data_IF_862258165686
#
_entry.id   IF_862258165686
#
_cell.length_a   1.000
_cell.length_b   1.000
_cell.length_c   1.000
_cell.angle_alpha   90.00
_cell.angle_beta   90.00
_cell.angle_gamma   90.00
#
_symmetry.space_group_name_H-M   'P 1'
#
loop_
_entity.id
_entity.type
_entity.pdbx_description
1 polymer ?
#
# COMPACT_ATOMS: atom_id res chain seq x y z
N UNK A 1 -49.67 -6.06 -65.91
CA UNK A 1 -48.42 -4.88 -65.52
C UNK A 1 -48.72 -4.29 -64.52
N UNK A 2 -48.66 -4.47 -63.05
CA UNK A 2 -48.81 -3.04 -62.13
C UNK A 2 -47.99 -4.20 -60.70
N UNK A 3 -46.67 -4.01 -60.08
CA UNK A 3 -45.73 -4.60 -59.27
C UNK A 3 -46.45 -3.69 -58.44
N UNK A 4 -47.02 -4.46 -57.53
CA UNK A 4 -46.90 -4.02 -56.14
C UNK A 4 -46.15 -4.84 -54.61
N UNK A 5 -45.16 -3.88 -54.42
CA UNK A 5 -44.05 -4.69 -53.52
C UNK A 5 -44.70 -4.96 -52.08
N UNK A 6 -44.87 -5.68 -51.47
CA UNK A 6 -44.74 -5.83 -50.01
C UNK A 6 -43.88 -5.68 -49.51
N UNK A 7 -43.51 -4.63 -48.99
CA UNK A 7 -42.62 -4.19 -47.61
C UNK A 7 -43.33 -4.52 -46.39
N UNK A 8 -41.82 -5.81 -45.88
CA UNK A 8 -42.31 -5.89 -43.96
C UNK A 8 -41.66 -4.80 -43.67
N UNK A 9 -42.89 -4.32 -42.55
CA UNK A 9 -41.82 -3.45 -41.76
C UNK A 9 -40.58 -4.58 -40.64
N UNK A 10 -39.56 -3.74 -40.66
CA UNK A 10 -38.68 -4.52 -39.66
C UNK A 10 -38.62 -3.89 -38.45
N UNK A 11 -39.38 -4.19 -37.42
CA UNK A 11 -39.22 -3.38 -35.73
C UNK A 11 -37.82 -3.59 -35.49
N UNK A 12 -36.71 -3.19 -35.28
CA UNK A 12 -35.71 -2.95 -34.70
C UNK A 12 -35.85 -2.76 -33.63
N UNK A 13 -36.02 -3.71 -32.66
CA UNK A 13 -35.85 -3.83 -31.34
C UNK A 13 -34.58 -3.14 -31.01
N UNK A 14 -34.07 -1.79 -31.04
CA UNK A 14 -32.88 -1.31 -30.17
C UNK A 14 -33.03 -1.76 -28.97
N UNK A 15 -32.53 -2.68 -28.34
CA UNK A 15 -31.86 -2.96 -26.90
C UNK A 15 -30.46 -2.40 -26.76
N UNK A 16 -31.14 -1.09 -26.77
CA UNK A 16 -29.91 -0.51 -25.58
C UNK A 16 -29.45 -0.90 -24.15
N UNK A 17 -28.48 -2.09 -24.21
CA UNK A 17 -28.05 -2.49 -23.27
C UNK A 17 -27.65 -1.35 -22.43
N UNK A 18 -27.85 -0.93 -21.34
CA UNK A 18 -26.99 0.24 -20.16
C UNK A 18 -25.62 -0.62 -20.16
N UNK A 19 -24.49 -0.14 -20.73
CA UNK A 19 -23.00 -0.36 -19.97
C UNK A 19 -23.23 -0.17 -18.70
N UNK A 20 -23.25 -1.43 -17.82
CA UNK A 20 -23.47 -1.73 -16.63
C UNK A 20 -21.85 -2.20 -17.00
N UNK A 21 -20.87 -1.02 -16.25
CA UNK A 21 -19.54 -1.38 -16.05
C UNK A 21 -19.79 -2.14 -14.81
N UNK A 22 -20.01 -3.53 -14.54
CA UNK A 22 -19.38 -4.22 -13.47
C UNK A 22 -18.13 -4.02 -12.94
N UNK A 23 -18.12 -3.11 -11.93
CA UNK A 23 -16.92 -2.95 -11.29
C UNK A 23 -17.72 -4.26 -10.32
N UNK A 24 -17.13 -5.23 -10.40
CA UNK A 24 -17.08 -6.10 -9.55
C UNK A 24 -16.62 -6.02 -8.79
N UNK A 25 -17.28 -6.24 -7.31
CA UNK A 25 -16.69 -6.39 -6.41
C UNK A 25 -15.92 -7.36 -6.04
N UNK A 26 -14.75 -6.88 -6.64
CA UNK A 26 -13.24 -7.50 -5.95
C UNK A 26 -13.26 -7.61 -4.45
N UNK A 27 -13.91 -8.55 -4.00
CA UNK A 27 -13.44 -8.53 -2.60
C UNK A 27 -11.96 -8.08 -1.90
N UNK A 28 -12.26 -6.46 -1.72
CA UNK A 28 -11.29 -6.46 -0.90
C UNK A 28 -10.94 -7.05 0.75
N UNK A 29 -10.06 -8.43 0.28
CA UNK A 29 -9.35 -9.03 1.41
C UNK A 29 -8.42 -7.89 2.39
N UNK A 30 -8.27 -7.65 3.38
CA UNK A 30 -7.51 -7.30 4.48
C UNK A 30 -6.51 -8.88 4.86
N UNK A 31 -5.21 -8.27 5.69
CA UNK A 31 -4.70 -9.40 6.27
C UNK A 31 -5.52 -10.82 6.67
N UNK A 32 -4.35 -11.51 6.36
CA UNK A 32 -4.71 -12.68 6.92
C UNK A 32 -4.89 -12.97 8.52
N UNK A 33 -5.95 -13.42 8.84
CA UNK A 33 -5.91 -13.55 10.44
C UNK A 33 -5.26 -14.73 11.13
N UNK A 34 -4.41 -14.55 12.07
CA UNK A 34 -3.29 -15.51 12.41
C UNK A 34 -4.55 -16.39 13.24
N UNK A 35 -4.06 -17.41 13.63
CA UNK A 35 -4.89 -18.35 14.12
C UNK A 35 -4.76 -18.30 15.48
N UNK A 36 -3.69 -17.40 16.04
CA UNK A 36 -3.58 -17.09 17.46
C UNK A 36 -2.80 -15.84 17.49
N UNK A 37 -2.70 -15.33 18.57
CA UNK A 37 -1.72 -14.25 18.80
C UNK A 37 -1.38 -14.29 20.08
N UNK A 38 0.36 -14.19 20.29
CA UNK A 38 0.57 -14.47 21.76
C UNK A 38 1.39 -12.90 22.38
N UNK A 39 1.66 -12.56 23.36
CA UNK A 39 2.55 -11.33 23.62
C UNK A 39 3.59 -11.70 25.08
N UNK A 40 4.81 -11.60 24.79
CA UNK A 40 5.36 -11.89 25.94
C UNK A 40 6.47 -10.63 26.24
N UNK A 41 7.00 -10.36 27.82
CA UNK A 41 7.72 -9.63 27.92
C UNK A 41 8.67 -10.32 27.67
N UNK A 42 9.98 -9.63 27.24
CA UNK A 42 11.65 -10.78 27.27
C UNK A 42 12.16 -10.01 28.42
N UNK A 43 12.05 -8.68 28.52
CA UNK A 43 13.20 -7.60 29.75
C UNK A 43 13.05 -6.68 29.38
N UNK A 44 14.00 -6.02 30.68
CA UNK A 44 14.00 -4.22 29.98
C UNK A 44 15.00 -4.35 28.78
N UNK A 45 14.84 -3.12 27.81
CA UNK A 45 16.12 -2.86 26.75
C UNK A 45 17.30 -2.62 27.54
N UNK A 46 18.38 -3.17 26.74
CA UNK A 46 19.78 -2.52 26.97
C UNK A 46 19.90 -0.76 26.42
N UNK A 47 19.07 -0.33 25.17
CA UNK A 47 19.57 1.08 24.88
C UNK A 47 18.66 2.39 24.66
N UNK A 48 17.40 1.78 25.58
CA UNK A 48 16.38 2.77 26.04
C UNK A 48 15.70 2.37 27.51
N UNK A 49 14.44 3.26 27.52
CA UNK A 49 14.04 2.81 28.99
C UNK A 49 12.64 1.81 28.47
N UNK A 50 12.56 0.90 28.98
CA UNK A 50 11.10 0.31 28.81
C UNK A 50 11.32 -1.06 28.23
N UNK A 51 10.37 -2.17 28.16
CA UNK A 51 10.25 -3.18 27.94
C UNK A 51 10.32 -3.56 26.48
N UNK A 52 11.42 -5.15 26.12
CA UNK A 52 11.14 -5.73 24.81
C UNK A 52 10.23 -6.42 24.73
N UNK A 53 9.33 -6.09 24.29
CA UNK A 53 7.76 -6.86 23.86
C UNK A 53 8.02 -7.99 22.48
N UNK A 54 7.89 -9.28 22.50
CA UNK A 54 7.59 -10.29 21.76
C UNK A 54 6.15 -10.60 21.17
N UNK A 55 5.70 -10.38 20.36
CA UNK A 55 4.68 -10.30 19.33
C UNK A 55 4.28 -12.10 18.58
N UNK A 56 3.72 -12.61 18.75
CA UNK A 56 4.23 -13.93 18.00
C UNK A 56 2.57 -14.25 17.56
N UNK A 57 2.46 -14.03 16.00
CA UNK A 57 1.31 -14.56 15.25
C UNK A 57 1.64 -15.94 14.24
N UNK A 58 1.58 -17.07 14.74
CA UNK A 58 0.75 -18.27 14.38
C UNK A 58 -0.23 -18.15 13.16
N UNK A 59 0.21 -18.54 12.08
CA UNK A 59 -1.13 -18.40 11.02
C UNK A 59 -0.47 -20.90 10.37
N UNK A 60 -1.72 -20.67 9.70
CA UNK A 60 -1.78 -22.66 9.50
C UNK A 60 -0.33 -22.97 9.25
N UNK A 61 0.68 -22.63 8.05
CA UNK A 61 2.19 -23.26 8.18
C UNK A 61 2.75 -22.14 8.54
N UNK A 62 3.24 -21.44 9.41
CA UNK A 62 3.95 -20.39 9.17
C UNK A 62 3.93 -19.46 10.62
N UNK A 63 4.99 -19.30 11.23
CA UNK A 63 5.07 -18.55 12.53
C UNK A 63 6.10 -17.51 12.21
N UNK A 64 5.49 -16.10 12.53
CA UNK A 64 5.63 -14.93 12.57
C UNK A 64 6.04 -14.40 14.19
N UNK A 65 7.47 -14.00 14.48
CA UNK A 65 7.84 -13.56 15.98
C UNK A 65 8.22 -11.99 15.57
N UNK A 66 7.62 -10.57 16.01
CA UNK A 66 8.39 -9.66 16.47
C UNK A 66 8.83 -9.49 17.85
N UNK A 67 9.49 -9.10 17.72
CA UNK A 67 10.88 -7.97 19.06
C UNK A 67 10.90 -6.76 18.78
N UNK A 68 9.71 -5.43 19.35
CA UNK A 68 9.60 -4.40 19.67
C UNK A 68 10.66 -4.23 20.50
N UNK A 69 11.65 -3.73 20.42
CA UNK A 69 12.70 -3.30 21.39
C UNK A 69 12.66 -1.66 21.07
N UNK A 70 12.20 -0.72 22.61
CA UNK A 70 12.36 0.17 22.08
C UNK A 70 13.87 1.23 21.95
N UNK A 71 14.98 0.42 22.26
CA UNK A 71 16.41 0.85 21.79
C UNK A 71 16.47 0.83 20.37
N UNK A 72 15.99 0.18 19.36
CA UNK A 72 15.92 -0.02 17.79
C UNK A 72 15.19 1.05 17.07
N UNK A 73 14.90 2.21 17.61
CA UNK A 73 14.87 3.84 17.17
C UNK A 73 13.94 3.46 15.71
N UNK A 74 12.78 2.78 16.22
CA UNK A 74 11.38 2.88 15.35
C UNK A 74 11.65 1.23 14.06
N UNK A 75 12.69 0.53 14.41
CA UNK A 75 13.26 -1.19 13.58
C UNK A 75 12.80 -2.13 14.25
N UNK A 76 12.30 -2.99 14.00
CA UNK A 76 11.64 -4.21 14.96
C UNK A 76 13.03 -5.21 14.49
N UNK A 77 12.68 -6.79 14.80
CA UNK A 77 13.85 -7.82 14.73
C UNK A 77 12.52 -8.80 14.31
N UNK A 78 12.27 -9.60 12.92
CA UNK A 78 11.30 -10.32 12.87
C UNK A 78 11.61 -12.01 12.72
N UNK A 79 11.57 -12.58 13.39
CA UNK A 79 11.69 -13.97 13.17
C UNK A 79 10.57 -15.15 12.29
N UNK A 80 10.64 -15.76 11.45
CA UNK A 80 10.06 -16.21 10.84
C UNK A 80 10.33 -17.81 11.02
N UNK A 81 9.42 -18.78 10.90
CA UNK A 81 9.24 -20.22 11.38
C UNK A 81 8.34 -20.99 10.69
N UNK A 82 8.65 -22.33 9.92
CA UNK A 82 7.61 -22.76 9.07
C UNK A 82 7.30 -24.15 10.38
N UNK A 83 5.90 -24.69 10.38
CA UNK A 83 5.03 -25.23 11.46
C UNK A 83 5.71 -26.53 10.91
N UNK A 84 6.48 -27.06 11.33
CA UNK A 84 6.62 -28.46 11.13
C UNK A 84 5.59 -29.89 11.62
N UNK A 85 5.27 -30.79 11.14
CA UNK A 85 4.06 -31.61 11.56
C UNK A 85 4.99 -32.81 12.49
N UNK A 86 6.36 -33.00 12.29
CA UNK A 86 6.82 -34.04 12.10
C UNK A 86 7.85 -34.10 13.36
N UNK A 87 7.75 -32.37 13.85
CA UNK A 87 8.93 -32.06 15.27
C UNK A 87 8.38 -30.83 15.97
N UNK A 88 7.23 -31.13 16.26
CA UNK A 88 6.92 -29.90 17.50
C UNK A 88 7.05 -30.55 19.08
N UNK A 89 8.29 -30.63 19.16
CA UNK A 89 8.06 -30.41 20.44
C UNK A 89 8.72 -28.91 21.25
N UNK A 90 8.76 -28.17 20.21
CA UNK A 90 8.98 -26.65 21.09
C UNK A 90 8.09 -26.31 20.22
N UNK A 91 7.14 -24.86 21.05
CA UNK A 91 6.72 -24.42 20.63
C UNK A 91 7.44 -22.89 19.85
N UNK A 92 7.13 -22.56 18.42
CA UNK A 92 8.24 -21.44 17.89
C UNK A 92 8.13 -20.36 18.26
N UNK A 93 7.03 -20.23 19.08
CA UNK A 93 6.71 -18.64 19.76
C UNK A 93 7.35 -18.79 20.83
N UNK A 94 8.15 -19.65 21.57
CA UNK A 94 9.27 -19.83 23.05
C UNK A 94 10.40 -19.34 22.24
N UNK A 95 10.80 -19.94 20.88
CA UNK A 95 12.26 -19.78 20.82
C UNK A 95 12.77 -18.35 20.68
N UNK A 96 13.77 -18.45 20.97
CA UNK A 96 15.04 -16.54 20.71
C UNK A 96 14.94 -16.92 19.69
N UNK A 97 15.46 -15.35 19.06
CA UNK A 97 15.49 -14.97 17.65
C UNK A 97 16.58 -15.65 17.14
N UNK A 98 17.78 -16.42 17.32
CA UNK A 98 18.48 -16.88 16.75
C UNK A 98 18.39 -18.36 16.48
N UNK A 99 16.80 -18.86 16.82
CA UNK A 99 16.43 -20.18 16.80
C UNK A 99 15.33 -20.06 15.16
N UNK A 100 15.07 -18.39 14.76
CA UNK A 100 14.39 -18.85 13.82
C UNK A 100 15.09 -18.82 12.80
N UNK A 101 14.52 -19.73 11.57
CA UNK A 101 14.70 -20.07 9.84
C UNK A 101 14.91 -18.69 9.51
N UNK A 102 14.23 -17.75 9.45
CA UNK A 102 14.87 -16.56 8.75
C UNK A 102 14.27 -15.22 9.70
N UNK A 103 15.24 -14.00 9.39
CA UNK A 103 15.44 -12.81 10.25
C UNK A 103 15.44 -11.83 9.70
N UNK A 104 14.99 -10.85 9.56
CA UNK A 104 14.94 -10.13 8.95
C UNK A 104 14.54 -8.64 10.17
N UNK A 105 15.59 -7.46 9.62
CA UNK A 105 15.44 -6.04 10.82
C UNK A 105 14.60 -4.78 9.79
N UNK A 106 13.48 -4.86 9.54
CA UNK A 106 12.94 -4.05 8.70
C UNK A 106 12.63 -2.37 9.65
N UNK A 107 12.86 -1.90 9.24
CA UNK A 107 11.87 -0.93 9.61
C UNK A 107 10.10 -0.53 9.84
N UNK A 108 9.81 -0.22 11.14
CA UNK A 108 9.05 -0.29 11.52
C UNK A 108 7.88 -1.47 11.98
N UNK A 109 6.84 -2.01 11.57
CA UNK A 109 6.28 -3.21 12.30
C UNK A 109 5.57 -3.76 11.31
N UNK A 110 5.16 -5.07 11.97
CA UNK A 110 4.47 -6.40 11.04
C UNK A 110 3.51 -6.11 10.54
N UNK A 111 3.04 -5.53 9.75
CA UNK A 111 1.37 -5.04 9.69
C UNK A 111 0.38 -6.23 9.33
N UNK A 112 1.14 -7.14 8.31
CA UNK A 112 0.40 -8.71 8.36
C UNK A 112 1.08 -9.41 7.45
N UNK A 113 0.26 -10.56 6.84
CA UNK A 113 0.43 -11.79 6.03
C UNK A 113 -1.10 -11.47 5.05
N UNK A 114 -0.44 -11.76 3.66
CA UNK A 114 -1.67 -12.02 2.47
C UNK A 114 -1.07 -12.62 1.03
N UNK A 115 -1.39 -14.21 1.39
CA UNK A 115 -0.94 -15.82 0.48
C UNK A 115 0.31 -15.64 0.62
N UNK A 116 1.37 -15.78 0.19
CA UNK A 116 2.98 -15.72 0.55
C UNK A 116 3.26 -14.42 0.51
N UNK A 117 2.58 -13.47 1.21
CA UNK A 117 3.72 -12.09 1.12
C UNK A 117 3.16 -11.71 2.34
N UNK A 118 4.43 -11.29 3.10
CA UNK A 118 4.49 -10.32 4.36
C UNK A 118 4.60 -8.73 4.27
N UNK A 119 3.95 -8.03 4.96
CA UNK A 119 3.73 -6.36 4.49
C UNK A 119 4.33 -6.18 6.44
N UNK A 120 5.33 -5.37 6.20
CA UNK A 120 5.76 -4.53 6.97
C UNK A 120 5.49 -2.95 6.78
N UNK A 121 4.98 -2.05 7.94
CA UNK A 121 4.88 -0.89 7.50
C UNK A 121 5.82 -0.47 8.30
N UNK A 122 6.49 0.81 8.22
CA UNK A 122 7.36 2.23 8.76
C UNK A 122 6.31 2.36 9.96
N UNK A 123 7.32 3.18 10.24
CA UNK A 123 6.53 4.38 11.65
C UNK A 123 6.08 5.57 10.83
N UNK A 124 4.91 6.22 11.51
CA UNK A 124 4.23 7.38 10.82
C UNK A 124 5.52 8.26 10.48
N UNK A 125 5.45 9.17 9.18
CA UNK A 125 6.66 9.58 8.64
C UNK A 125 5.61 11.21 8.71
N UNK A 126 6.93 12.30 8.83
CA UNK A 126 6.20 13.67 8.53
C UNK A 126 4.97 14.01 7.65
N UNK A 127 3.88 13.91 7.47
CA UNK A 127 2.85 14.85 6.12
C UNK A 127 2.28 13.87 5.81
N UNK A 128 1.56 12.65 6.71
CA UNK A 128 0.57 11.78 6.43
C UNK A 128 1.03 10.96 5.53
N UNK A 129 2.17 10.12 5.34
CA UNK A 129 2.89 8.82 4.44
C UNK A 129 3.63 8.28 5.48
N UNK A 130 3.63 7.12 5.17
CA UNK A 130 4.24 6.08 6.11
C UNK A 130 4.59 4.65 4.78
N UNK A 131 5.88 4.91 5.00
CA UNK A 131 6.36 3.59 4.28
C UNK A 131 5.93 2.19 4.39
N UNK A 132 6.40 1.41 3.16
CA UNK A 132 5.93 -0.47 3.85
C UNK A 132 6.84 -0.88 2.87
N UNK A 133 7.08 -2.06 3.22
CA UNK A 133 8.05 -3.17 2.60
C UNK A 133 7.30 -4.39 2.44
N UNK A 134 7.13 -4.89 1.08
CA UNK A 134 6.44 -6.24 0.93
C UNK A 134 7.79 -7.57 0.79
N UNK A 135 7.67 -8.75 1.49
CA UNK A 135 8.67 -9.34 1.54
C UNK A 135 7.64 -10.76 0.91
N UNK A 136 8.33 -11.44 0.26
CA UNK A 136 7.92 -12.74 -0.81
C UNK A 136 8.92 -14.21 0.15
N UNK A 137 7.88 -15.06 0.31
CA UNK A 137 8.72 -16.56 0.27
C UNK A 137 8.47 -17.11 -0.68
N UNK A 138 10.40 -17.37 -0.98
CA UNK A 138 10.68 -18.17 -1.96
C UNK A 138 11.50 -19.38 -2.18
N UNK A 139 11.19 -20.55 -2.34
CA UNK A 139 12.06 -21.87 -2.01
C UNK A 139 13.14 -21.48 -0.65
N UNK A 140 12.80 -21.16 0.52
CA UNK A 140 13.06 -21.64 1.89
C UNK A 140 14.03 -20.20 1.69
N UNK A 141 13.96 -18.92 1.43
CA UNK A 141 14.24 -18.29 1.37
C UNK A 141 12.90 -16.76 1.58
N UNK A 142 13.53 -15.78 2.68
CA UNK A 142 12.70 -14.52 1.83
C UNK A 142 13.15 -13.67 1.63
N UNK A 143 12.28 -12.78 0.78
CA UNK A 143 13.14 -11.77 -0.53
C UNK A 143 11.86 -10.81 -0.44
N UNK A 144 13.02 -9.18 0.29
CA UNK A 144 12.14 -8.06 -0.19
C UNK A 144 11.67 -8.01 -2.27
N UNK A 145 10.62 -7.93 -2.19
CA UNK A 145 9.92 -7.33 -3.30
C UNK A 145 10.09 -6.82 -3.78
N UNK A 146 9.31 -5.15 -2.60
CA UNK A 146 8.96 -4.16 -3.18
C UNK A 146 8.81 -3.05 -2.22
N UNK A 147 9.51 -2.18 -1.92
CA UNK A 147 9.28 -0.87 -1.06
C UNK A 147 8.27 -0.20 -1.57
N UNK A 148 7.76 1.27 -0.71
CA UNK A 148 6.88 2.14 -1.08
C UNK A 148 6.57 3.43 -0.23
N UNK A 149 6.08 4.44 -0.86
CA UNK A 149 5.41 5.58 0.40
C UNK A 149 3.85 5.40 0.02
N UNK A 150 3.02 5.25 0.87
CA UNK A 150 1.46 4.81 1.23
C UNK A 150 0.72 6.25 1.93
N UNK A 151 -0.06 6.73 1.52
CA UNK A 151 -1.11 7.40 2.12
C UNK A 151 -1.59 6.91 3.74
N UNK A 152 -0.90 7.28 5.14
CA UNK A 152 -1.20 6.56 5.89
C UNK A 152 -2.70 6.60 5.98
N UNK A 153 -3.80 7.37 5.96
CA UNK A 153 -4.87 7.48 6.14
C UNK A 153 -6.13 6.76 6.04
N UNK A 154 -5.27 5.99 4.35
CA UNK A 154 -6.19 5.16 3.44
C UNK A 154 -5.59 3.88 3.67
N UNK A 155 -4.06 4.04 3.49
CA UNK A 155 -3.41 2.27 3.89
C UNK A 155 -3.19 1.48 2.70
N UNK A 156 -3.06 -0.03 2.93
CA UNK A 156 -3.06 -0.78 2.11
C UNK A 156 -4.33 -2.11 1.68
N UNK A 157 -4.54 -1.74 0.57
CA UNK A 157 -5.94 -3.08 0.49
C UNK A 157 -5.66 -3.91 -0.75
N UNK A 158 -5.60 -5.18 -0.39
CA UNK A 158 -5.19 -6.48 -0.95
C UNK A 158 -6.27 -7.38 -1.68
N UNK A 159 -6.27 -7.83 -2.82
CA UNK A 159 -7.16 -8.78 -3.56
C UNK A 159 -6.60 -9.81 -3.70
N UNK A 160 -7.21 -10.55 -4.13
CA UNK A 160 -7.28 -11.98 -5.05
C UNK A 160 -7.60 -11.45 -6.40
N UNK A 161 -7.39 -11.60 -7.51
CA UNK A 161 -7.71 -11.74 -8.89
C UNK A 161 -7.82 -12.81 -9.46
N UNK A 162 -9.04 -13.11 -10.60
CA UNK A 162 -9.00 -14.44 -11.14
C UNK A 162 -8.50 -15.51 -11.35
N UNK A 163 -7.00 -14.93 -11.80
CA UNK A 163 -5.74 -15.93 -11.76
C UNK A 163 -5.24 -16.31 -10.75
N UNK A 164 -6.05 -16.11 -9.48
CA UNK A 164 -5.49 -16.32 -7.94
C UNK A 164 -3.99 -15.36 -7.60
N UNK A 165 -3.35 -14.59 -7.99
CA UNK A 165 -2.56 -13.79 -7.53
C UNK A 165 -3.17 -12.48 -7.04
N UNK A 166 -1.94 -12.19 -5.75
CA UNK A 166 -2.75 -11.33 -4.86
C UNK A 166 -2.21 -9.65 -5.85
N UNK A 167 -3.06 -8.88 -5.76
CA UNK A 167 -2.89 -7.20 -5.75
C UNK A 167 -2.83 -6.82 -4.75
N UNK A 168 -2.93 -5.03 -5.06
CA UNK A 168 -2.44 -4.26 -4.07
C UNK A 168 -3.31 -3.06 -4.60
N UNK A 169 -3.71 -2.25 -3.53
CA UNK A 169 -4.25 -1.16 -4.23
C UNK A 169 -4.13 -0.02 -2.86
N UNK A 170 -3.55 1.35 -3.11
CA UNK A 170 -3.12 2.16 -1.91
C UNK A 170 -2.88 3.49 -2.50
N UNK A 171 -2.61 4.55 -2.25
CA UNK A 171 -2.41 5.74 -2.04
C UNK A 171 -1.05 6.15 -2.13
N UNK A 172 -0.70 5.59 -3.64
CA UNK A 172 0.51 5.94 -3.66
C UNK A 172 1.38 7.59 -3.76
N UNK A 173 2.65 7.30 -2.89
CA UNK A 173 2.99 8.98 -2.51
C UNK A 173 4.04 9.30 -4.12
N UNK A 174 3.93 10.53 -4.53
CA UNK A 174 4.53 10.75 -5.78
C UNK A 174 6.00 11.14 -5.50
N UNK A 175 7.12 10.67 -5.98
CA UNK A 175 8.26 11.44 -5.69
C UNK A 175 8.30 12.76 -6.24
N UNK A 176 8.69 13.66 -6.01
CA UNK A 176 9.08 15.15 -6.33
C UNK A 176 10.46 15.37 -5.90
N UNK A 177 11.36 15.76 -7.22
CA UNK A 177 12.49 15.50 -7.43
C UNK A 177 12.91 16.96 -7.48
N UNK A 178 12.24 17.85 -8.18
CA UNK A 178 12.23 19.57 -8.02
C UNK A 178 11.66 20.24 -6.91
N UNK A 179 12.64 21.17 -7.05
CA UNK A 179 11.70 22.54 -6.31
C UNK A 179 11.33 23.28 -7.43
N UNK A 180 10.10 22.85 -7.13
CA UNK A 180 8.57 23.73 -7.99
C UNK A 180 7.06 23.52 -7.37
N UNK A 181 7.06 24.82 -7.42
CA UNK A 181 5.55 25.45 -6.38
C UNK A 181 4.52 24.15 -7.33
N UNK A 182 3.40 23.62 -6.77
CA UNK A 182 2.58 23.19 -7.35
C UNK A 182 0.99 24.15 -6.95
N UNK A 183 1.54 25.40 -6.04
CA UNK A 183 0.50 26.58 -6.21
C UNK A 183 0.83 27.57 -6.63
N UNK A 184 1.91 28.20 -7.08
CA UNK A 184 2.11 29.25 -8.09
C UNK A 184 1.92 29.01 -9.31
N UNK A 185 1.26 29.48 -9.99
CA UNK A 185 -0.19 28.85 -11.16
C UNK A 185 0.51 29.00 -12.19
N UNK A 186 1.81 30.01 -12.29
CA UNK A 186 3.24 29.70 -13.24
C UNK A 186 3.74 28.38 -13.72
N UNK A 187 3.94 27.84 -12.80
CA UNK A 187 4.71 26.84 -12.66
C UNK A 187 4.37 25.64 -12.34
N UNK A 188 3.04 25.57 -11.77
CA UNK A 188 2.11 24.09 -11.59
C UNK A 188 1.64 23.19 -12.74
N UNK A 189 1.60 23.96 -13.67
CA UNK A 189 1.64 23.07 -14.64
C UNK A 189 2.55 21.99 -15.34
N UNK A 190 3.51 22.73 -15.34
CA UNK A 190 5.02 21.73 -15.52
C UNK A 190 5.39 21.59 -15.11
N UNK A 191 5.47 21.51 -13.27
CA UNK A 191 5.43 20.65 -12.29
C UNK A 191 4.84 19.81 -12.17
N UNK A 192 3.90 19.91 -12.39
CA UNK A 192 2.44 18.55 -12.17
C UNK A 192 3.24 17.93 -13.43
N UNK A 193 3.42 18.00 -14.61
CA UNK A 193 4.01 17.35 -15.61
C UNK A 193 5.50 16.55 -15.54
N UNK A 194 5.84 17.01 -14.98
CA UNK A 194 7.68 16.68 -14.30
C UNK A 194 6.95 15.69 -13.47
N UNK A 195 6.45 16.21 -12.09
CA UNK A 195 6.00 14.62 -11.20
C UNK A 195 5.56 13.53 -11.99
N UNK A 196 4.68 13.80 -12.92
CA UNK A 196 4.16 12.52 -13.93
C UNK A 196 4.89 11.65 -14.36
N UNK A 197 5.80 12.21 -15.12
CA UNK A 197 6.59 11.84 -15.41
C UNK A 197 7.92 10.90 -14.92
N UNK A 198 8.43 11.66 -13.56
CA UNK A 198 8.88 10.71 -13.00
C UNK A 198 8.85 10.19 -12.02
N UNK A 199 7.29 9.96 -12.25
CA UNK A 199 6.58 8.26 -11.59
C UNK A 199 5.96 7.38 -12.16
N UNK A 200 6.21 7.94 -14.17
CA UNK A 200 5.86 6.49 -14.91
C UNK A 200 4.24 6.58 -14.84
N UNK A 201 3.53 7.68 -14.26
CA UNK A 201 2.21 8.38 -14.57
C UNK A 201 1.72 9.05 -16.10
N UNK A 202 0.83 8.02 -17.16
CA UNK A 202 0.35 8.26 -18.26
C UNK A 202 -0.95 9.68 -17.68
N UNK A 203 -0.96 10.92 -18.89
CA UNK A 203 -1.35 11.95 -18.60
C UNK A 203 -2.50 11.51 -19.03
N UNK A 204 -3.59 11.80 -17.68
CA UNK A 204 -5.20 12.31 -17.39
C UNK A 204 -5.34 12.49 -15.90
N UNK A 205 -4.21 12.27 -14.68
CA UNK A 205 -4.77 12.86 -13.69
C UNK A 205 -4.52 14.54 -13.90
N UNK A 206 -5.73 15.17 -12.68
CA UNK A 206 -5.73 16.79 -12.81
C UNK A 206 -5.51 16.97 -11.32
N UNK A 207 -4.47 18.06 -11.54
CA UNK A 207 -3.95 18.35 -10.43
C UNK A 207 -5.21 19.69 -9.81
N UNK A 208 -5.87 20.00 -10.36
CA UNK A 208 -6.68 20.70 -9.91
C UNK A 208 -7.74 20.65 -8.93
N UNK A 209 -8.23 20.15 -8.66
CA UNK A 209 -9.12 19.47 -6.98
C UNK A 209 -8.02 19.35 -5.93
N UNK A 210 -6.96 18.97 -6.00
CA UNK A 210 -6.12 18.83 -5.26
C UNK A 210 -5.75 20.87 -4.97
N UNK A 211 -5.47 21.46 -5.10
CA UNK A 211 -5.14 23.06 -5.58
C UNK A 211 -6.22 23.80 -5.08
N UNK A 212 -7.28 23.00 -5.37
CA UNK A 212 -8.46 24.05 -4.88
C UNK A 212 -8.55 23.72 -3.40
N UNK A 213 -8.66 22.45 -2.84
CA UNK A 213 -8.74 21.99 -1.59
C UNK A 213 -7.86 22.62 -0.88
N UNK A 214 -6.03 22.29 -1.38
CA UNK A 214 -4.94 23.01 -0.45
C UNK A 214 -5.72 24.60 -0.14
N UNK A 215 -5.79 25.15 -1.53
CA UNK A 215 -6.51 26.79 -1.50
C UNK A 215 -7.47 27.14 -0.15
N UNK A 216 -8.68 26.23 0.12
CA UNK A 216 -9.56 26.36 0.50
C UNK A 216 -8.80 25.98 2.26
N UNK A 217 -7.77 25.26 2.26
CA UNK A 217 -7.53 25.08 3.79
C UNK A 217 -7.35 26.22 4.60
N UNK A 218 -7.63 25.93 6.20
CA UNK A 218 -7.48 27.38 6.82
C UNK A 218 -5.85 27.24 6.78
N UNK A 219 -4.52 25.98 6.91
CA UNK A 219 -3.59 26.14 6.82
C UNK A 219 -2.97 27.60 5.60
N UNK A 220 -3.67 27.40 4.39
CA UNK A 220 -3.71 27.96 3.69
C UNK A 220 -3.36 29.71 3.96
N UNK A 221 -4.77 29.94 4.70
CA UNK A 221 -5.32 31.51 5.18
C UNK A 221 -3.84 31.77 6.20
N UNK A 222 -4.00 30.91 6.57
CA UNK A 222 -2.71 31.35 7.74
C UNK A 222 -1.45 31.77 7.79
N UNK A 223 -0.76 30.72 6.90
CA UNK A 223 0.62 30.60 6.72
C UNK A 223 1.34 31.65 5.63
N UNK A 224 2.39 32.27 5.88
CA UNK A 224 2.78 33.49 5.36
C UNK A 224 3.84 32.43 4.18
N UNK A 225 4.01 32.57 2.97
CA UNK A 225 4.76 32.26 1.71
C UNK A 225 4.24 30.64 1.53
N UNK A 226 3.06 30.78 1.68
CA UNK A 226 2.63 28.72 1.75
C UNK A 226 2.61 28.34 0.77
N UNK A 227 2.98 29.20 -0.60
CA UNK A 227 3.46 28.79 -1.86
C UNK A 227 4.86 27.85 -2.13
N UNK A 228 5.60 28.55 -0.82
CA UNK A 228 7.08 27.85 -0.97
C UNK A 228 6.98 26.25 -0.29
N UNK A 229 5.63 25.62 0.33
CA UNK A 229 5.65 24.54 0.94
C UNK A 229 6.04 24.07 0.19
N UNK A 230 6.57 22.01 0.74
CA UNK A 230 6.18 21.21 0.12
C UNK A 230 4.69 20.25 0.46
N UNK A 231 4.72 20.25 -1.23
CA UNK A 231 2.95 19.21 -1.12
C UNK A 231 3.43 17.99 -1.57
N UNK A 232 2.84 17.13 -0.69
CA UNK A 232 2.86 16.03 -0.59
C UNK A 232 1.78 15.48 -1.34
N UNK A 233 1.53 15.47 -2.53
CA UNK A 233 0.69 14.07 -4.09
C UNK A 233 0.82 12.83 -3.73
N UNK A 234 -0.42 12.44 -3.55
CA UNK A 234 -1.14 10.58 -3.66
C UNK A 234 -1.58 10.26 -4.61
N UNK A 235 -1.55 9.29 -5.19
CA UNK A 235 -2.31 8.73 -6.16
C UNK A 235 -2.86 7.38 -6.31
N UNK A 236 -4.17 7.14 -6.36
CA UNK A 236 -4.52 5.63 -5.52
C UNK A 236 -4.59 4.73 -7.26
N UNK A 237 -3.58 3.88 -6.99
CA UNK A 237 -3.26 3.05 -8.07
C UNK A 237 -3.50 1.56 -7.50
N UNK A 238 -3.17 0.76 -8.69
CA UNK A 238 -3.36 -0.32 -8.37
C UNK A 238 -2.35 -1.59 -8.72
N UNK A 239 -2.19 -2.18 -8.48
CA UNK A 239 -0.96 -3.97 -8.47
C UNK A 239 -1.79 -4.24 -8.67
N UNK A 240 -1.74 -5.07 -9.90
CA UNK A 240 -2.72 -6.28 -10.38
C UNK A 240 -1.85 -7.80 -10.14
N UNK A 241 -0.64 -7.65 -9.74
CA UNK A 241 0.12 -8.57 -9.21
C UNK A 241 1.34 -7.95 -8.82
N UNK A 242 1.25 -8.74 -7.55
CA UNK A 242 2.54 -7.88 -6.10
C UNK A 242 4.06 -8.89 -6.81
N UNK A 243 3.90 -9.81 -7.61
CA UNK A 243 4.88 -10.65 -8.58
C UNK A 243 5.50 -9.44 -9.43
N UNK A 244 4.86 -8.71 -10.33
CA UNK A 244 4.97 -8.37 -11.63
C UNK A 244 5.25 -6.15 -10.92
N UNK A 245 5.07 -5.85 -9.89
CA UNK A 245 5.17 -4.44 -8.97
C UNK A 245 5.39 -3.71 -9.84
N UNK A 246 6.45 -3.98 -11.09
CA UNK A 246 6.67 -2.21 -11.66
C UNK A 246 5.84 -1.98 -12.65
N UNK A 247 4.58 -2.40 -12.77
CA UNK A 247 3.45 -2.32 -13.31
C UNK A 247 2.13 -2.11 -12.84
N UNK A 248 1.66 -0.34 -13.08
CA UNK A 248 0.02 -0.40 -11.69
C UNK A 248 -0.48 0.71 -12.97
N UNK A 249 -1.95 0.15 -12.51
CA UNK A 249 -2.69 1.12 -13.19
C UNK A 249 -3.15 2.43 -12.06
N UNK A 250 -3.54 3.14 -12.71
CA UNK A 250 -4.00 4.35 -11.64
C UNK A 250 -5.64 4.15 -11.87
N UNK A 251 -6.07 3.96 -10.48
CA UNK A 251 -7.55 3.93 -10.12
C UNK A 251 -8.39 5.37 -9.93
N UNK A 252 -7.64 6.44 -9.71
CA UNK A 252 -8.38 7.77 -9.56
C UNK A 252 -7.35 9.08 -10.34
N UNK A 253 -8.23 9.92 -11.20
CA UNK A 253 -7.30 10.89 -12.19
C UNK A 253 -7.56 11.75 -11.05
N UNK A 254 -7.88 11.91 -9.80
CA UNK A 254 -7.93 13.14 -8.66
C UNK A 254 -6.95 12.53 -7.73
N UNK A 255 -5.88 13.39 -7.94
CA UNK A 255 -4.83 13.19 -6.54
C UNK A 255 -5.53 13.95 -5.29
N UNK A 256 -4.82 13.25 -4.12
CA UNK A 256 -5.19 13.21 -2.86
C UNK A 256 -3.58 14.16 -2.66
N UNK A 257 -3.84 15.30 -1.72
CA UNK A 257 -2.83 16.37 -1.28
C UNK A 257 -2.79 16.95 0.10
N UNK A 258 -1.67 16.49 0.64
CA UNK A 258 -1.48 17.18 1.93
C UNK A 258 -0.15 18.34 1.97
N UNK A 259 -0.25 19.49 2.54
CA UNK A 259 1.20 20.07 3.23
C UNK A 259 1.91 19.62 3.86
N UNK A 260 3.11 19.24 3.66
CA UNK A 260 3.78 19.07 4.45
C UNK A 260 4.32 19.74 5.68
N UNK A 261 4.30 19.70 6.93
CA UNK A 261 4.72 21.31 7.71
C UNK A 261 6.13 21.28 7.89
#
# INVERSE_FOLDING_TARGET
MKNLILSKPILLSALILPNLSAHSEQNDQGYEKPITVREYILGKSKYAEGNIKKTCYEYQNIVVAEWDDPGLKGGVKIGISFKNKKYNKVNPCEKKLKNFNYRLQPEGYFSGKVGDFFVMQGPDSFGGAVSFEIYKFEKKKIKLLFEDVLESENGLHFYFNENKNVGARYWKMMKQSSVCSLLNDKTSVNCWNQILFENNVKNNVSLKKCVDDIKRSEQYKTTENIENFPIQTFINIELTNLNQFKIFKVLNQEPNCHISP
#
